data_IF_906049215448
#
_entry.id   IF_906049215448
#
_cell.length_a   1.000
_cell.length_b   1.000
_cell.length_c   1.000
_cell.angle_alpha   90.00
_cell.angle_beta   90.00
_cell.angle_gamma   90.00
#
_symmetry.space_group_name_H-M   'P 1'
#
loop_
_entity.id
_entity.type
_entity.pdbx_description
1 polymer ?
#
# COMPACT_ATOMS: atom_id res chain seq x y z
N UNK A 1 -16.90 10.86 -5.67
CA UNK A 1 -17.36 9.59 -5.20
C UNK A 1 -16.91 8.76 -6.09
N UNK A 2 -16.13 7.69 -5.89
CA UNK A 2 -15.20 6.82 -6.59
C UNK A 2 -16.38 5.55 -7.11
N UNK A 3 -16.61 5.66 -8.15
CA UNK A 3 -17.78 4.85 -9.06
C UNK A 3 -17.46 3.21 -8.28
N UNK A 4 -16.64 2.75 -7.50
CA UNK A 4 -17.09 1.73 -6.94
C UNK A 4 -17.58 1.42 -5.73
N UNK A 5 -17.51 2.99 -5.02
CA UNK A 5 -18.30 2.78 -4.30
C UNK A 5 -19.51 2.97 -3.74
N UNK A 6 -20.22 3.16 -4.65
CA UNK A 6 -21.85 3.64 -4.75
C UNK A 6 -22.61 2.77 -5.13
N UNK A 7 -22.09 1.00 -5.36
CA UNK A 7 -22.57 -0.05 -5.57
C UNK A 7 -22.85 -1.03 -4.06
N UNK A 8 -21.95 -0.45 -3.29
CA UNK A 8 -22.26 -0.85 -1.68
C UNK A 8 -23.42 -1.21 -1.10
N UNK A 9 -24.09 -1.60 -0.51
CA UNK A 9 -25.25 -1.72 0.58
C UNK A 9 -25.19 -0.89 1.61
N UNK A 10 -24.94 0.43 1.96
CA UNK A 10 -24.49 1.01 3.22
C UNK A 10 -26.42 0.73 4.13
N UNK A 11 -26.06 0.95 5.07
CA UNK A 11 -27.34 0.58 6.47
C UNK A 11 -27.68 2.12 6.36
N UNK A 12 -29.45 2.32 6.39
CA UNK A 12 -29.80 3.30 5.81
C UNK A 12 -29.39 4.48 7.70
N UNK A 13 -29.40 3.29 8.49
CA UNK A 13 -28.59 4.41 10.22
C UNK A 13 -27.25 5.17 9.81
N UNK A 14 -26.35 4.15 9.04
CA UNK A 14 -25.22 5.32 9.10
C UNK A 14 -24.85 5.77 7.93
N UNK A 15 -26.05 6.23 6.84
CA UNK A 15 -26.24 7.70 6.50
C UNK A 15 -26.98 8.97 7.26
N UNK A 16 -28.19 8.65 7.96
CA UNK A 16 -28.71 9.22 8.36
C UNK A 16 -28.17 9.92 10.24
N UNK A 17 -27.82 8.82 11.07
CA UNK A 17 -26.98 9.00 12.45
C UNK A 17 -25.65 8.89 12.16
N UNK A 18 -25.09 7.83 11.20
CA UNK A 18 -23.68 8.02 11.36
C UNK A 18 -23.16 6.71 12.00
N UNK A 19 -21.83 6.07 12.54
CA UNK A 19 -21.58 4.85 13.58
C UNK A 19 -20.77 5.60 14.12
N UNK A 20 -21.48 5.27 15.91
CA UNK A 20 -20.45 5.78 17.11
C UNK A 20 -19.32 4.66 17.14
N UNK A 21 -18.41 5.50 17.70
CA UNK A 21 -17.08 4.70 18.11
C UNK A 21 -16.16 3.58 17.00
N UNK A 22 -16.22 4.47 16.00
CA UNK A 22 -15.67 3.88 14.73
C UNK A 22 -14.74 5.21 14.21
N UNK A 23 -13.38 4.81 14.11
CA UNK A 23 -12.26 5.82 13.03
C UNK A 23 -12.48 5.40 11.89
N UNK A 24 -12.62 4.22 11.32
CA UNK A 24 -12.93 3.94 10.04
C UNK A 24 -13.69 2.90 9.89
N UNK A 25 -14.90 2.89 8.62
CA UNK A 25 -15.91 1.63 7.99
C UNK A 25 -15.11 1.06 6.79
N UNK A 26 -15.52 0.09 6.57
CA UNK A 26 -15.40 -0.93 5.68
C UNK A 26 -16.25 -1.23 4.96
N UNK A 27 -17.01 -1.44 3.99
CA UNK A 27 -18.50 -2.16 3.89
C UNK A 27 -17.45 -3.47 2.76
N UNK A 28 -17.62 -4.36 2.94
CA UNK A 28 -16.93 -5.46 2.32
C UNK A 28 -18.19 -6.39 1.25
N UNK A 29 -17.80 -6.82 0.59
CA UNK A 29 -19.09 -7.27 -0.54
C UNK A 29 -18.38 -8.43 -1.08
N UNK A 30 -19.09 -9.72 -1.13
CA UNK A 30 -18.21 -11.16 -1.89
C UNK A 30 -19.35 -11.62 -3.34
N UNK A 31 -18.46 -10.84 -4.66
CA UNK A 31 -19.08 -10.84 -5.64
C UNK A 31 -17.82 -10.87 -7.04
N UNK A 32 -18.38 -11.46 -7.89
CA UNK A 32 -17.68 -12.03 -8.96
C UNK A 32 -16.97 -10.88 -9.77
N UNK A 33 -15.36 -10.74 -9.59
CA UNK A 33 -14.73 -9.59 -10.66
C UNK A 33 -14.98 -10.04 -12.30
N UNK A 34 -15.23 -8.71 -12.41
CA UNK A 34 -15.33 -9.17 -14.01
C UNK A 34 -13.93 -9.04 -14.97
N UNK A 35 -12.85 -8.79 -13.86
CA UNK A 35 -11.86 -9.45 -14.12
C UNK A 35 -11.25 -10.74 -14.20
N UNK A 36 -10.06 -11.16 -15.25
CA UNK A 36 -9.48 -12.16 -14.92
C UNK A 36 -8.62 -12.77 -13.94
N UNK A 37 -7.93 -11.49 -13.39
CA UNK A 37 -7.23 -11.34 -11.96
C UNK A 37 -7.33 -10.72 -11.13
N UNK A 38 -8.34 -9.99 -10.60
CA UNK A 38 -8.96 -9.48 -9.42
C UNK A 38 -9.15 -10.39 -8.35
N UNK A 39 -8.28 -11.03 -7.45
CA UNK A 39 -9.03 -11.54 -6.41
C UNK A 39 -9.49 -10.94 -5.60
N UNK A 40 -9.36 -9.96 -5.14
CA UNK A 40 -10.00 -8.81 -4.12
C UNK A 40 -9.73 -7.64 -4.80
N UNK A 41 -10.01 -6.54 -4.55
CA UNK A 41 -9.53 -5.04 -4.65
C UNK A 41 -10.21 -4.32 -3.41
N UNK A 42 -9.53 -3.32 -2.89
CA UNK A 42 -10.56 -2.40 -1.86
C UNK A 42 -10.05 -0.66 -2.50
N UNK A 43 -10.92 0.29 -2.12
CA UNK A 43 -10.72 1.55 -1.97
C UNK A 43 -11.07 2.60 -1.14
N UNK A 44 -10.68 3.63 -1.35
CA UNK A 44 -11.10 4.37 0.03
C UNK A 44 -12.24 5.23 -0.55
N UNK A 45 -13.34 5.15 0.01
CA UNK A 45 -14.35 5.92 -0.23
C UNK A 45 -14.70 6.92 0.04
N UNK A 46 -14.30 7.63 1.09
CA UNK A 46 -14.46 8.65 1.99
C UNK A 46 -13.36 9.32 2.45
N UNK A 47 -12.97 10.64 2.64
CA UNK A 47 -11.90 11.32 3.76
C UNK A 47 -12.03 12.12 4.31
N UNK A 48 -11.57 12.51 5.86
CA UNK A 48 -11.46 13.84 6.23
C UNK A 48 -10.60 14.75 5.45
N UNK A 49 -11.29 16.31 5.94
CA UNK A 49 -10.52 17.24 5.21
C UNK A 49 -8.84 17.11 4.86
N UNK A 50 -8.48 16.62 6.10
CA UNK A 50 -6.81 16.05 5.85
C UNK A 50 -6.57 15.08 5.13
N UNK A 51 -7.21 14.57 4.20
CA UNK A 51 -7.34 13.69 3.46
C UNK A 51 -7.40 12.39 4.27
N UNK A 52 -7.32 11.97 5.69
CA UNK A 52 -7.65 10.51 6.50
C UNK A 52 -8.54 9.94 6.29
N UNK A 53 -8.47 8.46 5.27
CA UNK A 53 -9.54 8.04 5.25
C UNK A 53 -10.53 7.93 6.32
N UNK A 54 -11.89 7.39 6.20
CA UNK A 54 -12.97 7.24 7.38
C UNK A 54 -14.11 6.10 6.74
N UNK A 55 -13.94 5.69 5.86
CA UNK A 55 -14.73 4.48 5.12
C UNK A 55 -13.89 4.20 3.92
N UNK A 56 -14.01 2.65 3.59
CA UNK A 56 -13.43 1.95 2.62
C UNK A 56 -14.24 1.16 2.08
N UNK A 57 -14.34 0.78 0.90
CA UNK A 57 -15.18 -0.28 0.29
C UNK A 57 -14.41 -1.09 -0.25
N UNK A 58 -14.61 -2.70 -0.17
CA UNK A 58 -14.05 -3.95 -0.97
C UNK A 58 -14.90 -5.09 -1.04
N UNK A 59 -14.21 -5.86 -2.39
CA UNK A 59 -15.03 -6.95 -2.56
C UNK A 59 -13.96 -7.78 -2.58
N UNK A 60 -14.69 -9.04 -2.38
CA UNK A 60 -13.79 -10.22 -2.64
C UNK A 60 -14.79 -11.36 -3.55
N UNK A 61 -13.70 -11.71 -4.80
CA UNK A 61 -14.17 -13.12 -5.56
C UNK A 61 -13.85 -14.00 -4.99
N UNK A 62 -15.22 -14.74 -5.12
CA UNK A 62 -15.24 -16.32 -4.06
C UNK A 62 -14.34 -16.81 -5.05
N UNK A 63 -14.27 -16.88 -6.34
CA UNK A 63 -13.49 -17.37 -7.02
C UNK A 63 -12.33 -18.06 -6.87
N UNK A 64 -11.90 -16.96 -6.52
CA UNK A 64 -9.89 -17.01 -6.15
C UNK A 64 -9.60 -17.42 -4.71
N UNK A 65 -10.84 -16.36 -3.80
CA UNK A 65 -10.54 -16.37 -2.04
C UNK A 65 -10.24 -18.17 -1.66
N UNK A 66 -9.35 -18.50 -0.95
CA UNK A 66 -9.26 -19.89 -0.25
C UNK A 66 -8.88 -19.39 1.05
N UNK A 67 -8.97 -20.49 2.49
CA UNK A 67 -8.58 -20.46 3.73
C UNK A 67 -7.43 -20.60 3.87
N UNK A 68 -6.66 -19.80 2.63
CA UNK A 68 -4.81 -20.03 2.87
C UNK A 68 -4.28 -18.86 3.44
N UNK A 69 -3.24 -18.75 4.16
CA UNK A 69 -2.67 -17.69 4.41
C UNK A 69 -2.26 -16.63 3.29
N UNK A 70 -2.08 -16.59 1.98
CA UNK A 70 -2.01 -16.06 0.95
C UNK A 70 -3.30 -15.09 0.31
N UNK A 71 -4.34 -15.77 0.88
CA UNK A 71 -5.16 -14.76 0.85
C UNK A 71 -6.02 -14.08 1.71
N UNK A 72 -5.10 -14.21 3.13
CA UNK A 72 -5.15 -13.29 4.23
C UNK A 72 -4.26 -12.47 3.69
N UNK A 73 -2.79 -12.52 3.27
CA UNK A 73 -1.92 -11.60 2.54
C UNK A 73 -2.81 -10.34 1.26
N UNK A 74 -3.50 -11.02 0.78
CA UNK A 74 -4.22 -10.46 -0.35
C UNK A 74 -5.19 -9.04 0.21
N UNK A 75 -6.20 -9.88 1.13
CA UNK A 75 -7.19 -9.14 2.01
C UNK A 75 -6.47 -7.93 2.65
N UNK A 76 -5.60 -8.22 3.47
CA UNK A 76 -4.42 -7.23 4.17
C UNK A 76 -3.77 -6.11 3.20
N UNK A 77 -3.40 -6.18 1.62
CA UNK A 77 -2.98 -5.29 0.88
C UNK A 77 -4.28 -4.71 0.22
N UNK A 78 -5.20 -5.45 0.27
CA UNK A 78 -5.93 -4.15 -0.34
C UNK A 78 -6.87 -3.00 0.91
N UNK A 79 -6.83 -4.08 2.03
CA UNK A 79 -7.12 -2.78 2.97
C UNK A 79 -6.16 -2.10 3.66
N UNK A 80 -5.13 -2.16 3.17
CA UNK A 80 -3.67 -1.01 2.96
C UNK A 80 -3.87 0.41 2.12
N UNK A 81 -4.72 -0.03 0.77
CA UNK A 81 -4.44 0.52 0.35
C UNK A 81 -6.80 1.42 0.60
N UNK A 82 -7.41 0.79 1.01
CA UNK A 82 -8.61 1.47 1.85
C UNK A 82 -7.61 2.46 2.57
N UNK A 83 -6.93 2.18 4.00
CA UNK A 83 -6.17 3.20 4.73
C UNK A 83 -5.30 3.92 4.44
N UNK A 84 -5.61 4.42 3.03
CA UNK A 84 -4.82 5.34 2.52
C UNK A 84 -3.36 5.31 1.99
N UNK A 85 -2.64 4.36 1.59
CA UNK A 85 -1.79 3.82 1.13
C UNK A 85 -2.12 4.15 -0.74
N UNK A 86 -2.13 5.28 -0.97
CA UNK A 86 -2.19 5.68 -2.32
C UNK A 86 -1.91 7.12 -2.13
N UNK A 87 -1.73 7.34 -3.91
CA UNK A 87 -1.06 8.52 -4.16
C UNK A 87 -1.56 9.76 -3.59
N UNK A 88 -2.54 10.26 -3.88
CA UNK A 88 -3.12 11.54 -3.89
C UNK A 88 -2.69 11.60 -1.62
N UNK A 89 -2.59 10.61 -0.83
CA UNK A 89 -2.21 10.69 0.29
C UNK A 89 -1.47 10.84 0.37
N UNK A 90 -0.12 10.38 -0.23
CA UNK A 90 1.69 10.41 -0.51
C UNK A 90 1.69 11.82 -0.32
N UNK A 91 0.80 12.37 -1.49
CA UNK A 91 1.14 13.80 -2.24
C UNK A 91 0.66 14.87 -1.15
N UNK A 92 -0.70 14.95 -0.65
CA UNK A 92 -0.82 15.74 0.80
C UNK A 92 -0.18 15.57 1.76
N UNK A 93 0.80 14.43 2.00
CA UNK A 93 1.04 14.63 3.13
C UNK A 93 2.85 14.85 3.03
N UNK A 94 3.11 15.58 1.35
CA UNK A 94 4.42 15.70 1.09
C UNK A 94 5.55 14.83 0.79
N UNK A 95 5.63 13.33 1.37
CA UNK A 95 6.14 11.83 1.33
C UNK A 95 6.07 11.78 -0.16
N UNK A 96 5.79 12.07 -1.22
CA UNK A 96 5.91 11.84 -2.71
C UNK A 96 6.79 12.80 -3.15
N UNK A 97 7.54 12.05 -3.87
CA UNK A 97 8.92 12.93 -4.57
C UNK A 97 8.70 12.82 -6.01
N UNK A 98 8.43 13.40 -7.20
CA UNK A 98 8.04 12.99 -8.40
C UNK A 98 9.60 13.13 -9.09
N UNK A 99 10.18 11.39 -9.04
CA UNK A 99 11.03 11.99 -9.98
C UNK A 99 12.51 11.85 -9.70
N UNK A 100 13.02 10.93 -9.01
CA UNK A 100 14.55 10.90 -8.88
C UNK A 100 15.01 9.86 -10.46
N UNK A 101 16.24 10.38 -10.61
CA UNK A 101 17.06 9.62 -11.49
C UNK A 101 17.76 8.16 -10.72
N UNK A 102 17.20 7.19 -11.07
CA UNK A 102 17.83 6.18 -10.25
C UNK A 102 18.08 5.45 -10.99
N UNK A 103 18.95 4.73 -11.61
CA UNK A 103 19.71 3.47 -12.62
C UNK A 103 19.44 3.99 -14.19
N UNK A 104 19.17 5.49 -14.24
CA UNK A 104 19.17 5.72 -15.67
C UNK A 104 18.20 5.99 -16.30
N UNK A 105 16.58 5.34 -14.82
CA UNK A 105 15.19 5.96 -15.35
C UNK A 105 14.61 7.00 -14.28
N UNK A 106 13.57 7.43 -14.51
CA UNK A 106 12.89 8.15 -13.99
C UNK A 106 11.78 7.70 -13.05
N UNK A 107 12.01 8.14 -11.49
CA UNK A 107 11.02 6.92 -10.50
C UNK A 107 10.70 7.52 -9.59
N UNK A 108 9.81 7.24 -9.27
CA UNK A 108 8.46 7.93 -8.41
C UNK A 108 9.18 7.27 -6.99
N UNK A 109 9.43 7.85 -5.78
CA UNK A 109 10.17 7.81 -4.48
C UNK A 109 9.13 8.30 -3.46
N UNK A 110 8.51 7.46 -2.30
CA UNK A 110 8.08 8.09 -0.89
C UNK A 110 9.68 8.53 -0.09
N UNK A 111 9.51 9.32 0.24
CA UNK A 111 10.85 10.59 0.62
C UNK A 111 10.25 10.78 2.13
N UNK A 112 8.90 10.12 2.82
CA UNK A 112 8.75 10.37 4.41
C UNK A 112 10.24 9.89 5.34
N UNK A 113 10.17 10.64 6.31
CA UNK A 113 10.96 10.38 7.54
C UNK A 113 11.54 9.00 7.96
N UNK A 114 10.14 8.34 8.32
CA UNK A 114 10.14 6.89 8.57
C UNK A 114 10.52 5.82 7.40
N UNK A 115 10.15 6.49 6.31
CA UNK A 115 10.46 5.99 5.15
C UNK A 115 11.52 5.49 4.39
N UNK A 116 12.09 6.59 4.59
CA UNK A 116 14.11 7.14 5.10
C UNK A 116 15.05 6.32 5.84
N UNK A 117 14.52 6.13 7.64
CA UNK A 117 14.93 5.56 8.27
C UNK A 117 14.94 3.69 8.29
N UNK A 118 13.45 3.73 7.90
CA UNK A 118 13.35 2.12 7.58
C UNK A 118 13.77 1.61 7.03
N UNK A 119 13.83 2.20 5.58
CA UNK A 119 14.53 1.55 4.23
C UNK A 119 15.63 1.34 4.55
N UNK A 120 16.48 2.50 5.15
CA UNK A 120 18.11 2.30 5.64
C UNK A 120 18.51 1.38 6.45
N UNK A 121 17.37 1.41 7.52
CA UNK A 121 18.27 -0.14 8.70
C UNK A 121 17.59 -1.26 7.63
N UNK A 122 16.54 -1.27 6.52
CA UNK A 122 16.39 -2.63 6.08
C UNK A 122 17.32 -2.70 5.05
N UNK A 123 17.51 -2.15 4.18
CA UNK A 123 18.83 -2.38 2.93
C UNK A 123 20.57 -2.46 3.08
N UNK A 124 20.13 -1.82 4.80
CA UNK A 124 21.89 -1.43 4.70
C UNK A 124 22.65 -0.19 4.47
N UNK A 125 22.02 0.74 3.71
CA UNK A 125 22.04 1.77 2.75
C UNK A 125 21.89 3.29 3.87
N UNK A 126 22.96 4.16 3.91
CA UNK A 126 23.07 5.19 4.75
C UNK A 126 22.38 6.37 3.87
N UNK A 127 23.19 6.36 2.84
CA UNK A 127 22.67 7.26 1.60
C UNK A 127 21.09 7.19 1.33
N UNK A 128 20.52 6.50 1.70
CA UNK A 128 18.92 5.98 1.30
C UNK A 128 18.39 7.27 1.19
N UNK A 129 17.74 7.68 0.31
CA UNK A 129 16.76 9.19 0.34
C UNK A 129 15.06 8.45 0.37
N UNK A 130 15.12 7.25 0.06
CA UNK A 130 13.24 6.56 0.31
C UNK A 130 13.41 5.48 -0.37
N UNK A 131 12.11 5.19 -0.86
CA UNK A 131 11.91 3.75 -1.37
C UNK A 131 11.00 4.06 -2.33
N UNK A 132 11.35 3.60 -3.82
CA UNK A 132 10.96 3.43 -5.11
C UNK A 132 9.13 3.27 -4.99
N UNK A 133 8.49 3.82 -5.55
CA UNK A 133 7.23 2.97 -6.26
C UNK A 133 7.85 2.53 -7.68
N UNK A 134 6.45 1.25 -7.77
CA UNK A 134 6.52 0.56 -8.75
C UNK A 134 6.10 0.85 -10.06
N UNK A 135 6.81 0.99 -11.14
CA UNK A 135 6.63 2.12 -12.59
C UNK A 135 6.40 1.07 -13.81
N UNK A 136 6.63 -0.20 -13.77
CA UNK A 136 6.61 -1.26 -14.60
C UNK A 136 4.33 -1.94 -14.38
N UNK A 137 4.22 -1.26 -14.95
CA UNK A 137 2.73 -1.44 -15.28
C UNK A 137 1.86 -0.65 -16.49
N UNK A 138 0.48 -1.46 -16.35
CA UNK A 138 -0.17 -0.54 -17.96
C UNK A 138 -1.06 0.58 -17.33
N UNK A 139 -1.14 1.63 -18.14
CA UNK A 139 -1.65 2.80 -17.90
C UNK A 139 -3.06 3.09 -16.37
N UNK A 140 -3.97 1.77 -15.99
CA UNK A 140 -5.01 1.86 -15.07
C UNK A 140 -4.21 1.32 -13.67
N UNK A 141 -3.11 0.73 -13.93
CA UNK A 141 -2.16 0.41 -12.48
C UNK A 141 -1.20 1.30 -11.63
N UNK A 142 -0.91 2.04 -13.06
CA UNK A 142 0.08 3.24 -12.52
C UNK A 142 -0.48 4.26 -11.71
N UNK A 143 -2.05 4.28 -11.31
CA UNK A 143 -2.38 4.74 -10.13
C UNK A 143 -2.57 4.79 -8.61
N UNK A 144 -2.11 3.29 -9.06
CA UNK A 144 -2.21 2.58 -7.44
C UNK A 144 -0.74 2.43 -6.82
N UNK A 145 -0.25 3.08 -6.23
CA UNK A 145 1.19 2.69 -5.63
C UNK A 145 1.09 1.69 -5.16
N UNK A 146 2.50 0.72 -5.52
CA UNK A 146 3.17 -0.30 -5.00
C UNK A 146 4.62 -0.18 -4.64
N UNK A 147 5.35 -0.97 -4.12
CA UNK A 147 6.28 -0.57 -3.64
C UNK A 147 7.15 -1.50 -4.94
N UNK A 148 8.58 -0.90 -5.38
CA UNK A 148 8.84 -1.85 -6.61
C UNK A 148 9.35 -3.08 -6.30
N UNK A 149 8.73 -3.81 -6.92
CA UNK A 149 8.87 -5.24 -6.51
C UNK A 149 10.14 -5.60 -6.25
N UNK A 150 11.29 -5.14 -7.45
CA UNK A 150 12.32 -5.51 -7.42
C UNK A 150 13.00 -5.27 -5.90
N UNK A 151 12.85 -4.21 -5.27
CA UNK A 151 13.25 -4.17 -4.12
C UNK A 151 12.64 -4.81 -3.04
N UNK A 152 11.57 -4.93 -2.70
CA UNK A 152 10.43 -4.97 -1.87
C UNK A 152 9.70 -6.59 -2.14
N UNK A 153 10.07 -7.34 -3.05
CA UNK A 153 9.35 -8.55 -3.60
C UNK A 153 8.18 -9.58 -2.05
N UNK A 154 8.82 -9.53 -1.44
CA UNK A 154 7.95 -10.21 -0.12
C UNK A 154 7.25 -9.35 0.29
N UNK A 155 6.95 -8.05 0.36
CA UNK A 155 6.46 -6.98 1.24
C UNK A 155 4.80 -7.23 0.86
N UNK A 156 3.97 -6.78 1.92
CA UNK A 156 2.35 -6.67 1.63
C UNK A 156 2.21 -6.14 0.90
N UNK A 157 2.95 -5.04 0.54
CA UNK A 157 2.47 -3.42 -0.39
C UNK A 157 3.38 -3.89 -2.11
N UNK A 158 4.24 -5.05 -2.52
CA UNK A 158 4.04 -5.30 -3.75
C UNK A 158 3.08 -5.49 -4.56
N UNK A 159 3.38 -4.70 -6.50
CA UNK A 159 2.39 -5.45 -7.11
C UNK A 159 1.88 -6.69 -7.20
N UNK A 160 2.79 -8.00 -7.26
CA UNK A 160 2.14 -9.54 -6.78
C UNK A 160 2.52 -9.84 -5.53
N UNK A 161 1.59 -10.14 -4.87
CA UNK A 161 1.30 -10.64 -3.51
C UNK A 161 1.82 -12.08 -3.30
N UNK A 162 3.38 -12.15 -3.14
CA UNK A 162 3.96 -13.53 -2.43
C UNK A 162 3.79 -13.73 -1.16
N UNK A 163 5.13 -14.07 -0.48
CA UNK A 163 4.90 -13.86 0.79
C UNK A 163 4.27 -12.66 1.85
N UNK A 164 3.94 -11.61 1.01
CA UNK A 164 3.22 -10.37 1.92
C UNK A 164 3.00 -9.74 3.22
N UNK A 165 4.49 -9.84 3.59
CA UNK A 165 5.14 -9.81 4.73
C UNK A 165 4.75 -8.43 5.12
N UNK A 166 3.87 -7.78 6.49
CA UNK A 166 3.37 -6.58 6.99
C UNK A 166 5.06 -5.88 7.40
N UNK A 167 6.09 -5.25 6.45
CA UNK A 167 7.69 -4.43 7.30
C UNK A 167 7.38 -3.37 7.76
N UNK A 168 8.12 -3.03 8.10
CA UNK A 168 8.15 -1.74 9.04
C UNK A 168 8.40 -0.60 7.69
N UNK A 169 8.27 -1.31 6.13
CA UNK A 169 8.23 -0.05 4.95
C UNK A 169 7.07 0.24 4.97
N UNK A 170 6.27 -0.54 4.82
CA UNK A 170 4.66 -0.28 4.43
C UNK A 170 4.33 0.53 6.20
N UNK A 171 4.30 0.13 6.80
CA UNK A 171 4.20 0.74 8.35
C UNK A 171 4.67 1.86 8.68
N UNK A 172 5.87 2.24 7.39
CA UNK A 172 6.08 3.72 7.48
C UNK A 172 5.78 4.87 6.72
N UNK A 173 5.08 4.00 5.75
CA UNK A 173 4.17 5.50 5.19
C UNK A 173 2.54 5.80 6.11
N UNK A 174 2.48 4.84 6.70
CA UNK A 174 1.29 5.09 7.48
C UNK A 174 1.79 5.99 8.79
N UNK A 175 3.00 5.47 9.16
CA UNK A 175 3.91 6.65 10.10
C UNK A 175 3.70 8.26 9.68
N UNK A 176 3.83 8.24 8.59
CA UNK A 176 4.86 9.44 7.50
C UNK A 176 3.65 10.07 7.25
N UNK A 177 2.33 9.72 6.95
CA UNK A 177 1.08 10.24 6.80
C UNK A 177 0.30 10.70 8.51
N UNK A 178 0.62 10.49 9.26
CA UNK A 178 0.31 11.03 11.03
C UNK A 178 -0.98 10.61 11.00
N UNK A 179 -1.66 9.85 9.83
CA UNK A 179 -3.42 9.49 10.26
C UNK A 179 -3.12 8.23 11.52
N UNK A 180 -1.56 7.59 11.55
CA UNK A 180 -1.99 5.93 12.16
C UNK A 180 -0.80 6.46 13.28
N UNK A 181 -0.95 5.95 14.42
CA UNK A 181 0.35 5.63 15.25
C UNK A 181 0.98 4.00 15.13
N UNK A 182 2.15 3.87 14.64
CA UNK A 182 3.10 2.37 14.41
C UNK A 182 3.37 2.01 15.47
N UNK A 183 2.96 0.50 15.86
CA UNK A 183 3.78 -0.16 16.80
C UNK A 183 4.52 -0.91 16.04
N UNK A 184 5.99 -0.37 16.09
CA UNK A 184 6.89 -0.84 15.29
C UNK A 184 7.59 -2.41 15.48
N UNK A 185 7.31 -3.22 17.06
CA UNK A 185 7.57 -4.15 17.24
C UNK A 185 6.85 -5.21 16.63
N UNK A 186 5.84 -4.89 16.08
CA UNK A 186 4.77 -5.89 14.99
C UNK A 186 5.25 -5.90 13.74
N UNK A 187 6.24 -4.92 13.50
CA UNK A 187 6.75 -5.30 12.21
C UNK A 187 7.56 -6.78 11.72
N UNK A 188 7.23 -7.40 10.60
CA UNK A 188 7.28 -8.26 10.06
C UNK A 188 8.49 -8.32 9.48
N UNK A 189 9.40 -9.64 9.63
CA UNK A 189 10.83 -9.19 9.01
C UNK A 189 10.79 -9.61 7.86
N UNK A 190 11.59 -9.28 6.24
CA UNK A 190 11.20 -9.31 5.55
C UNK A 190 13.22 -10.17 4.88
N UNK A 191 13.38 -10.91 4.70
CA UNK A 191 14.96 -11.83 3.93
C UNK A 191 15.19 -10.99 2.52
N UNK A 192 14.17 -10.79 1.73
CA UNK A 192 14.63 -9.90 0.55
C UNK A 192 15.16 -8.34 0.48
N UNK A 193 16.10 -8.57 0.19
CA UNK A 193 16.92 -7.41 0.15
C UNK A 193 17.55 -6.42 1.83
N UNK A 194 17.32 -7.50 2.77
CA UNK A 194 17.73 -7.36 4.55
C UNK A 194 19.62 -6.91 3.92
N UNK A 195 19.78 -6.20 4.14
CA UNK A 195 21.13 -5.67 4.44
C UNK A 195 22.12 -5.94 3.02
N UNK A 196 21.46 -5.49 1.83
CA UNK A 196 22.09 -5.66 0.71
C UNK A 196 22.69 -4.86 0.02
N UNK A 197 23.26 -3.66 0.87
CA UNK A 197 24.07 -2.51 0.97
C UNK A 197 23.27 -1.81 -0.50
N UNK A 198 23.78 -0.65 -0.64
CA UNK A 198 23.72 0.11 -1.54
C UNK A 198 23.33 -0.01 -3.04
N UNK A 199 24.25 -1.12 -3.85
CA UNK A 199 24.80 -1.36 -4.72
C UNK A 199 23.53 -2.47 -4.93
N UNK A 200 22.96 -3.38 -4.31
CA UNK A 200 21.31 -3.77 -4.62
C UNK A 200 20.29 -2.47 -5.60
N UNK A 201 20.30 -1.45 -4.96
CA UNK A 201 19.54 -0.67 -4.80
C UNK A 201 20.05 0.40 -6.31
N UNK A 202 21.14 0.64 -6.36
CA UNK A 202 21.92 1.44 -7.36
C UNK A 202 22.56 0.78 -8.24
N UNK A 203 22.60 -0.40 -8.41
CA UNK A 203 23.24 -1.04 -9.81
C UNK A 203 22.09 -1.84 -10.52
N UNK A 204 22.60 -2.48 -11.66
CA UNK A 204 21.27 -3.47 -12.25
C UNK A 204 21.59 -4.94 -11.62
N UNK A 205 20.62 -5.67 -11.79
CA UNK A 205 20.53 -6.72 -10.91
C UNK A 205 21.53 -8.13 -11.49
N UNK A 206 22.03 -7.85 -13.22
CA UNK A 206 22.98 -8.36 -13.62
C UNK A 206 24.43 -8.55 -13.75
N UNK A 207 24.99 -7.53 -13.17
CA UNK A 207 26.23 -6.95 -13.40
C UNK A 207 27.16 -8.27 -12.67
#
# INVERSE_FOLDING_TARGET
MNEPCNHFTVPTEHKSVGVSDADFIIYAAAGPSNTESRAVWAATCNTLDDFRPYVGAMNFDPKYMTDTAWSVRVAAHEIAHALGFRKESMEEKNILTPEHSVRGMQREMVTGKHVQEKARVHFGCDSLKGMELEDEDVAREKEIPHWKERHARDELMAPTVGAGYYTALTMAVFADMEYYRVNWSMAEPMSWGNRSDCNFLEKKCNQ
#
